data_IF_141457514854
#
_entry.id   IF_141457514854
#
_cell.length_a   1.000
_cell.length_b   1.000
_cell.length_c   1.000
_cell.angle_alpha   90.00
_cell.angle_beta   90.00
_cell.angle_gamma   90.00
#
_symmetry.space_group_name_H-M   'P 1'
#
loop_
_entity.id
_entity.type
_entity.pdbx_description
1 polymer ?
#
# COMPACT_ATOMS: atom_id res chain seq x y z
N UNK A 1 4.66 -1.33 15.13
CA UNK A 1 3.42 -1.45 15.01
C UNK A 1 3.49 -3.33 15.42
N UNK A 2 4.41 -4.12 15.58
CA UNK A 2 3.83 -5.77 15.62
C UNK A 2 2.66 -6.11 16.81
N UNK A 3 2.37 -5.29 17.45
CA UNK A 3 1.39 -5.23 18.74
C UNK A 3 0.01 -5.19 18.67
N UNK A 4 -0.27 -4.72 17.37
CA UNK A 4 -1.58 -4.22 16.73
C UNK A 4 -1.94 -5.83 16.20
N UNK A 5 -0.81 -6.18 15.53
CA UNK A 5 -1.14 -7.67 14.35
C UNK A 5 -1.00 -8.91 15.19
N UNK A 6 -0.79 -8.96 16.33
CA UNK A 6 -0.97 -9.83 17.14
C UNK A 6 -2.08 -10.77 17.14
N UNK A 7 -2.29 -12.05 16.92
CA UNK A 7 -3.51 -12.73 16.99
C UNK A 7 -4.44 -11.72 16.14
N UNK A 8 -4.52 -11.22 14.84
CA UNK A 8 -5.36 -10.54 13.80
C UNK A 8 -6.66 -11.44 13.33
N UNK A 9 -6.16 -12.93 13.58
CA UNK A 9 -7.28 -13.79 12.78
C UNK A 9 -8.48 -14.11 14.15
N UNK A 10 -8.12 -13.57 15.30
CA UNK A 10 -9.28 -13.93 16.52
C UNK A 10 -10.09 -12.42 16.11
N UNK A 11 -9.19 -11.39 15.82
CA UNK A 11 -9.99 -9.78 15.94
C UNK A 11 -10.97 -9.99 14.45
N UNK A 12 -10.11 -10.64 13.39
CA UNK A 12 -11.74 -10.54 12.22
C UNK A 12 -12.87 -10.76 12.24
N UNK A 13 -13.69 -11.31 13.70
CA UNK A 13 -14.66 -11.32 13.97
C UNK A 13 -15.40 -10.39 14.40
N UNK A 14 -14.31 -9.04 14.61
CA UNK A 14 -15.02 -8.04 15.32
C UNK A 14 -16.11 -7.12 14.21
N UNK A 15 -17.37 -6.22 15.33
CA UNK A 15 -18.07 -5.18 14.12
C UNK A 15 -16.97 -4.18 13.16
N UNK A 16 -17.75 -4.23 11.86
CA UNK A 16 -16.99 -3.31 11.12
C UNK A 16 -16.85 -1.61 11.46
N UNK A 17 -16.93 -0.65 12.85
CA UNK A 17 -17.26 0.22 13.23
C UNK A 17 -15.93 0.02 14.02
N UNK A 18 -15.20 -1.24 14.93
CA UNK A 18 -14.09 -1.66 15.21
C UNK A 18 -13.04 -2.10 14.55
N UNK A 19 -13.32 -2.95 13.41
CA UNK A 19 -11.99 -2.59 12.04
C UNK A 19 -11.53 -1.44 11.25
N UNK A 20 -12.80 -0.58 11.28
CA UNK A 20 -12.07 0.26 10.42
C UNK A 20 -11.07 1.52 11.52
N UNK A 21 -11.60 1.03 13.15
CA UNK A 21 -10.62 1.76 13.78
C UNK A 21 -9.05 1.73 13.66
N UNK A 22 -9.14 0.66 13.47
CA UNK A 22 -7.77 -0.55 13.13
C UNK A 22 -7.44 0.10 12.46
N UNK A 23 -7.56 0.31 11.22
CA UNK A 23 -7.72 0.91 9.28
C UNK A 23 -6.97 2.30 9.93
N UNK A 24 -8.10 2.96 10.58
CA UNK A 24 -7.16 4.35 10.65
C UNK A 24 -6.08 4.21 11.22
N UNK A 25 -5.70 3.61 12.36
CA UNK A 25 -4.28 4.21 13.07
C UNK A 25 -3.26 3.40 12.43
N UNK A 26 -3.53 2.51 11.05
CA UNK A 26 -2.23 2.46 9.82
C UNK A 26 -2.28 3.37 8.99
N UNK A 27 -3.69 3.95 8.46
CA UNK A 27 -3.36 5.09 8.25
C UNK A 27 -2.85 6.58 8.48
N UNK A 28 -2.83 7.18 9.66
CA UNK A 28 -2.16 7.70 10.47
C UNK A 28 -0.82 7.69 10.69
N UNK A 29 -0.25 6.13 10.74
CA UNK A 29 0.65 5.84 10.33
C UNK A 29 1.61 6.10 9.42
N UNK A 30 0.63 5.45 8.27
CA UNK A 30 0.91 6.24 6.96
C UNK A 30 1.25 7.91 6.88
N UNK A 31 0.35 8.84 7.41
CA UNK A 31 0.72 9.99 7.43
C UNK A 31 1.66 10.50 8.05
N UNK A 32 1.80 9.66 9.54
CA UNK A 32 3.20 10.36 10.14
C UNK A 32 4.76 10.09 9.51
N UNK A 33 4.59 8.80 8.54
CA UNK A 33 5.79 8.88 7.91
C UNK A 33 6.43 9.54 6.34
N UNK A 34 4.77 9.37 5.67
CA UNK A 34 5.06 10.46 4.41
C UNK A 34 4.79 12.25 5.08
N UNK A 35 4.45 12.53 6.27
CA UNK A 35 4.55 13.87 6.25
C UNK A 35 3.07 13.95 5.91
N UNK A 36 2.21 13.74 5.19
CA UNK A 36 0.80 14.13 4.66
C UNK A 36 0.11 14.51 5.72
N UNK A 37 -1.17 15.25 5.24
CA UNK A 37 -1.84 15.98 5.99
C UNK A 37 -3.30 15.32 5.62
N UNK A 38 -3.85 15.43 7.23
CA UNK A 38 -5.30 14.54 7.02
C UNK A 38 -6.25 14.57 6.07
N UNK A 39 -5.92 15.78 5.20
CA UNK A 39 -7.06 15.49 3.79
C UNK A 39 -6.22 14.84 2.94
N UNK A 40 -5.29 14.14 3.29
CA UNK A 40 -4.42 13.46 2.15
C UNK A 40 -5.17 12.23 1.41
N UNK A 41 -5.15 12.12 0.38
CA UNK A 41 -6.13 10.73 -0.40
C UNK A 41 -5.44 9.85 -0.13
N UNK A 42 -6.10 8.92 1.15
CA UNK A 42 -5.96 7.80 1.56
C UNK A 42 -5.14 6.41 -0.02
N UNK A 43 -5.71 6.68 -0.85
CA UNK A 43 -5.61 6.04 -1.63
C UNK A 43 -3.57 6.15 -2.30
N UNK A 44 -3.45 7.09 -2.44
CA UNK A 44 -1.96 7.61 -2.59
C UNK A 44 -1.14 7.56 -1.51
N UNK A 45 -1.61 7.76 -0.19
CA UNK A 45 -0.99 6.41 0.80
C UNK A 45 -0.22 5.17 0.67
N UNK A 46 -1.48 4.73 0.38
CA UNK A 46 -1.40 2.68 0.21
C UNK A 46 -0.40 2.50 -0.75
N UNK A 47 -0.79 3.47 -1.83
CA UNK A 47 0.80 3.53 -3.26
C UNK A 47 2.26 4.34 -2.90
N UNK A 48 2.30 5.03 -2.05
CA UNK A 48 3.57 5.82 -1.32
C UNK A 48 4.68 5.05 -0.74
N UNK A 49 3.44 4.13 0.75
CA UNK A 49 4.21 3.43 1.51
C UNK A 49 4.32 2.16 1.51
N UNK A 50 3.43 1.69 0.15
CA UNK A 50 3.31 0.24 0.11
C UNK A 50 3.43 -0.37 1.50
N UNK A 51 1.80 -0.06 2.18
CA UNK A 51 2.18 -1.07 3.14
C UNK A 51 0.07 -1.39 2.85
N UNK A 52 0.44 -2.95 3.69
CA UNK A 52 -1.22 -3.08 3.24
C UNK A 52 -1.94 -2.85 4.58
N UNK A 53 -3.26 -2.88 3.86
CA UNK A 53 -4.41 -2.23 4.33
C UNK A 53 -4.61 -3.05 5.71
N UNK A 54 -4.92 -2.97 6.91
CA UNK A 54 -5.62 -4.30 8.46
C UNK A 54 -6.19 -5.19 7.59
N UNK A 55 -7.55 -4.96 6.60
CA UNK A 55 -8.14 -5.71 5.68
C UNK A 55 -7.18 -6.81 4.94
N UNK A 56 -6.50 -6.94 3.99
CA UNK A 56 -4.98 -7.79 3.68
C UNK A 56 -4.84 -8.24 4.56
N UNK A 57 -4.14 -7.50 5.24
CA UNK A 57 -3.13 -8.36 6.68
C UNK A 57 -4.30 -9.54 7.46
N UNK A 58 -5.54 -8.93 7.86
CA UNK A 58 -6.37 -10.09 7.95
C UNK A 58 -6.19 -11.41 7.43
N UNK A 59 -6.60 -10.84 6.19
CA UNK A 59 -7.16 -12.07 5.20
C UNK A 59 -5.87 -12.41 4.97
N UNK A 60 -4.77 -12.38 4.72
CA UNK A 60 -3.35 -13.27 4.81
C UNK A 60 -3.19 -14.24 6.07
N UNK A 61 -3.26 -13.28 7.11
CA UNK A 61 -3.41 -14.16 8.33
C UNK A 61 -4.37 -15.62 8.76
N UNK A 62 -5.23 -15.31 8.18
CA UNK A 62 -6.72 -16.22 8.28
C UNK A 62 -6.27 -17.10 7.11
N UNK A 63 -5.91 -17.26 5.91
CA UNK A 63 -5.64 -18.12 5.30
C UNK A 63 -4.31 -18.67 5.40
N UNK A 64 -2.73 -17.73 6.21
CA UNK A 64 -2.71 -18.72 7.03
C UNK A 64 -2.52 -19.81 7.87
N UNK A 65 -3.31 -19.21 8.83
CA UNK A 65 -4.09 -19.93 9.53
C UNK A 65 -4.93 -21.32 8.90
N UNK A 66 -5.52 -21.44 8.28
CA UNK A 66 -6.60 -21.76 7.22
C UNK A 66 -5.40 -23.33 6.95
N UNK A 67 -4.36 -22.71 6.12
CA UNK A 67 -3.47 -23.10 5.56
C UNK A 67 -2.48 -24.69 6.65
N UNK A 68 -2.06 -24.13 8.03
CA UNK A 68 -1.68 -24.31 8.97
C UNK A 68 -2.91 -25.74 9.71
N UNK A 69 -4.13 -25.18 9.64
CA UNK A 69 -5.45 -26.67 9.84
C UNK A 69 -5.49 -27.25 9.19
N UNK A 70 -5.36 -27.13 7.77
CA UNK A 70 -5.89 -28.31 6.68
C UNK A 70 -4.17 -29.14 6.61
N UNK A 71 -3.19 -28.48 6.90
CA UNK A 71 -1.84 -29.34 6.75
C UNK A 71 -1.53 -30.06 8.50
N UNK A 72 -2.45 -29.91 9.22
CA UNK A 72 -2.47 -30.47 10.73
C UNK A 72 -1.17 -29.72 11.67
N UNK A 73 -1.03 -28.78 11.41
CA UNK A 73 0.48 -28.21 12.11
C UNK A 73 -0.30 -27.35 12.59
N UNK A 74 -1.42 -27.69 13.42
CA UNK A 74 -1.84 -26.75 14.93
C UNK A 74 -2.76 -28.45 15.70
N UNK A 75 -2.75 -27.67 16.68
CA UNK A 75 -3.55 -28.50 17.86
C UNK A 75 -4.68 -29.93 17.22
N UNK A 76 -5.11 -31.04 17.29
CA UNK A 76 -5.85 -31.78 16.73
C UNK A 76 -7.33 -31.45 16.77
N UNK A 77 -7.42 -30.67 17.86
CA UNK A 77 -9.08 -30.54 17.73
C UNK A 77 -9.64 -28.76 17.27
N UNK A 78 -8.37 -28.24 16.37
CA UNK A 78 -8.72 -26.95 15.48
C UNK A 78 -8.58 -27.39 13.84
N UNK A 79 -7.90 -28.73 14.17
CA UNK A 79 -7.98 -29.47 12.62
C UNK A 79 -9.48 -29.93 12.17
N UNK A 80 -10.17 -30.70 13.41
CA UNK A 80 -11.05 -31.48 13.33
C UNK A 80 -12.37 -30.40 13.28
N UNK A 81 -12.53 -29.19 13.66
CA UNK A 81 -13.43 -28.73 13.34
C UNK A 81 -13.62 -27.66 12.32
N UNK A 82 -12.26 -28.14 11.31
CA UNK A 82 -12.37 -27.17 9.75
C UNK A 82 -12.72 -28.23 8.46
N UNK A 83 -12.30 -29.54 8.74
CA UNK A 83 -12.18 -30.46 7.45
C UNK A 83 -13.18 -30.89 7.39
N UNK A 84 -14.70 -30.26 6.57
CA UNK A 84 -15.24 -31.39 6.16
C UNK A 84 -14.88 -30.70 4.51
N UNK A 85 -14.78 -31.74 3.49
CA UNK A 85 -14.61 -31.37 2.24
C UNK A 85 -16.25 -31.40 1.20
N UNK A 86 -16.25 -30.94 0.48
CA UNK A 86 -17.20 -31.00 -0.59
C UNK A 86 -17.32 -32.67 -1.18
N UNK A 87 -16.21 -33.03 -0.85
CA UNK A 87 -16.27 -35.16 -1.24
C UNK A 87 -16.82 -35.88 -0.01
N UNK A 88 -16.56 -35.35 1.22
CA UNK A 88 -17.05 -36.16 2.34
C UNK A 88 -18.73 -36.66 2.05
N UNK A 89 -19.80 -35.77 1.29
CA UNK A 89 -21.09 -35.31 1.60
C UNK A 89 -21.45 -36.73 0.39
N UNK A 90 -21.80 -37.59 0.49
CA UNK A 90 -22.43 -38.76 0.26
C UNK A 90 -23.44 -38.82 -0.49
N UNK A 91 -24.40 -37.71 -0.93
CA UNK A 91 -24.96 -37.84 -1.52
C UNK A 91 -25.49 -36.06 -3.00
N UNK A 92 -24.19 -35.82 -2.85
CA UNK A 92 -24.15 -34.59 -3.64
C UNK A 92 -22.98 -34.54 -5.00
N UNK A 93 -22.81 -34.62 -6.17
CA UNK A 93 -21.95 -34.26 -7.11
C UNK A 93 -21.46 -32.57 -7.53
N UNK A 94 -20.77 -32.22 -6.31
CA UNK A 94 -20.40 -30.80 -6.36
C UNK A 94 -19.15 -30.27 -7.88
N UNK A 95 -19.44 -29.47 -8.26
CA UNK A 95 -18.47 -28.84 -8.89
C UNK A 95 -17.42 -28.69 -8.66
N UNK A 96 -17.01 -28.15 -7.43
CA UNK A 96 -16.33 -27.68 -6.42
C UNK A 96 -15.59 -28.55 -5.60
N UNK A 97 -15.52 -29.82 -6.14
CA UNK A 97 -14.93 -31.42 -5.00
C UNK A 97 -14.15 -30.49 -4.44
N UNK A 98 -13.02 -29.95 -4.17
CA UNK A 98 -11.38 -29.79 -3.71
C UNK A 98 -11.92 -28.64 -2.58
N UNK A 99 -13.46 -27.58 -2.54
CA UNK A 99 -13.56 -26.94 -1.55
C UNK A 99 -13.90 -27.25 -0.43
N UNK A 100 -13.76 -26.83 0.90
CA UNK A 100 -14.12 -26.82 1.81
C UNK A 100 -15.29 -26.67 2.03
N UNK A 101 -16.93 -27.29 2.28
CA UNK A 101 -17.82 -27.10 3.34
C UNK A 101 -18.49 -25.63 3.51
N UNK A 102 -19.02 -24.60 3.22
CA UNK A 102 -19.49 -24.04 3.97
C UNK A 102 -20.73 -24.21 4.75
N UNK A 103 -20.43 -24.04 6.14
CA UNK A 103 -21.85 -24.42 6.57
C UNK A 103 -22.93 -23.12 6.55
N UNK A 104 -24.24 -23.57 6.85
CA UNK A 104 -25.02 -22.38 6.74
C UNK A 104 -24.88 -21.91 7.43
N UNK A 105 -25.14 -20.33 7.33
CA UNK A 105 -24.66 -19.28 8.47
C UNK A 105 -26.20 -18.66 8.69
N UNK A 106 -26.65 -18.62 9.71
CA UNK A 106 -27.98 -17.48 9.52
C UNK A 106 -27.93 -15.86 10.34
N UNK A 107 -26.33 -15.97 11.07
CA UNK A 107 -26.21 -14.46 12.05
C UNK A 107 -25.09 -13.94 11.34
N UNK A 108 -24.75 -12.87 11.14
CA UNK A 108 -23.92 -11.86 10.85
C UNK A 108 -22.95 -12.21 11.63
N UNK A 109 -22.89 -12.59 12.96
CA UNK A 109 -21.46 -13.23 13.79
C UNK A 109 -21.03 -14.20 13.71
N UNK A 110 -21.80 -15.08 13.16
CA UNK A 110 -21.18 -16.29 12.06
C UNK A 110 -20.65 -16.06 11.18
N UNK A 111 -21.19 -15.24 10.12
CA UNK A 111 -20.51 -14.85 9.12
C UNK A 111 -19.33 -14.35 8.53
N UNK A 112 -18.94 -13.83 9.95
CA UNK A 112 -17.96 -13.03 10.32
C UNK A 112 -16.64 -13.90 11.28
N UNK A 113 -17.60 -14.90 11.85
CA UNK A 113 -16.04 -15.80 12.66
C UNK A 113 -14.95 -16.20 11.80
N UNK A 114 -14.00 -16.75 12.04
CA UNK A 114 -12.91 -17.09 11.46
C UNK A 114 -12.92 -18.48 10.61
N UNK A 115 -13.98 -19.20 11.04
CA UNK A 115 -14.41 -20.50 10.64
C UNK A 115 -15.17 -20.21 9.43
N UNK A 116 -16.17 -19.17 8.87
CA UNK A 116 -16.91 -19.06 7.68
C UNK A 116 -16.09 -18.39 7.22
N UNK A 117 -15.82 -16.70 7.60
CA UNK A 117 -15.02 -16.14 6.69
C UNK A 117 -13.58 -16.51 6.10
N UNK A 118 -12.58 -17.22 6.99
CA UNK A 118 -11.30 -18.14 6.63
C UNK A 118 -11.96 -19.05 5.06
N UNK A 119 -12.60 -20.06 5.75
CA UNK A 119 -13.12 -20.86 4.28
C UNK A 119 -13.80 -20.50 3.02
N UNK A 120 -14.21 -19.26 3.38
CA UNK A 120 -14.79 -18.28 1.79
C UNK A 120 -13.63 -18.12 1.46
N UNK A 121 -12.67 -17.35 1.96
CA UNK A 121 -11.27 -16.70 1.54
C UNK A 121 -10.96 -18.08 1.03
N UNK A 122 -10.40 -19.17 1.08
CA UNK A 122 -9.76 -20.01 1.02
C UNK A 122 -10.45 -20.84 -0.35
N UNK A 123 -11.63 -21.05 -0.28
CA UNK A 123 -12.41 -21.08 -1.56
C UNK A 123 -12.40 -20.30 -2.98
N UNK A 124 -12.18 -19.49 -2.47
CA UNK A 124 -11.63 -18.26 -3.50
C UNK A 124 -9.94 -18.14 -4.49
N UNK A 125 -9.79 -18.74 -3.53
CA UNK A 125 -8.12 -18.70 -3.75
C UNK A 125 -7.81 -19.20 -4.94
N UNK A 126 -6.73 -18.94 -5.99
CA UNK A 126 -6.33 -20.15 -6.99
C UNK A 126 -5.48 -21.45 -6.57
N UNK A 127 -5.86 -22.59 -6.94
CA UNK A 127 -5.91 -24.09 -6.63
C UNK A 127 -4.16 -23.85 -6.79
N UNK A 128 -3.25 -23.40 -7.37
CA UNK A 128 -1.96 -23.43 -7.44
C UNK A 128 -1.35 -22.67 -6.24
N UNK A 129 -2.04 -22.27 -5.23
CA UNK A 129 -1.95 -21.71 -3.77
C UNK A 129 -2.23 -22.67 -2.63
N UNK A 130 -2.94 -23.06 -3.30
CA UNK A 130 -3.88 -24.04 -2.41
C UNK A 130 -3.27 -25.22 -2.23
N UNK A 131 -2.49 -25.61 -3.42
CA UNK A 131 -1.80 -26.45 -3.29
C UNK A 131 0.01 -26.68 -2.63
N UNK A 132 0.33 -25.77 -2.26
CA UNK A 132 1.69 -25.40 -2.06
C UNK A 132 1.63 -26.52 -0.52
N UNK A 133 3.18 -26.94 -0.93
CA UNK A 133 3.81 -27.57 0.35
C UNK A 133 3.46 -27.08 1.77
N UNK A 134 4.82 -26.00 1.66
CA UNK A 134 5.47 -25.02 2.44
C UNK A 134 4.25 -23.91 3.13
N UNK A 135 5.02 -23.52 4.50
CA UNK A 135 4.15 -22.21 5.17
C UNK A 135 5.12 -20.76 4.14
N UNK A 136 6.41 -21.16 4.26
CA UNK A 136 6.78 -20.10 3.42
C UNK A 136 6.64 -19.45 1.97
N UNK A 137 6.72 -20.37 1.35
CA UNK A 137 6.30 -21.15 0.21
C UNK A 137 4.69 -20.19 -0.09
N UNK A 138 4.10 -20.64 0.98
CA UNK A 138 2.46 -20.53 0.84
C UNK A 138 2.42 -18.56 0.78
N UNK A 139 3.04 -18.42 2.21
CA UNK A 139 3.20 -16.91 2.05
C UNK A 139 3.82 -16.25 1.10
N UNK A 140 4.86 -16.57 0.62
CA UNK A 140 5.06 -15.80 -0.77
C UNK A 140 4.53 -15.62 -1.96
N UNK A 141 3.25 -16.74 -2.21
CA UNK A 141 2.62 -16.66 -3.12
C UNK A 141 1.76 -15.55 -2.70
N UNK A 142 0.99 -15.61 -1.60
CA UNK A 142 0.09 -14.58 -0.92
C UNK A 142 0.37 -13.21 -1.02
N UNK A 143 2.06 -13.39 -1.08
CA UNK A 143 2.43 -11.42 -1.01
C UNK A 143 2.67 -11.32 -2.53
N UNK A 144 3.00 -12.13 -3.61
CA UNK A 144 3.11 -11.77 -4.63
C UNK A 144 2.01 -10.97 -5.42
N UNK A 145 0.80 -11.73 -4.78
CA UNK A 145 -0.86 -11.07 -5.20
C UNK A 145 -1.05 -9.59 -4.71
N UNK A 146 -0.32 -9.38 -4.36
CA UNK A 146 -0.36 -8.17 -3.04
C UNK A 146 1.27 -7.32 -3.57
N UNK A 147 1.41 -7.26 -4.51
CA UNK A 147 3.02 -6.39 -5.01
C UNK A 147 2.94 -4.75 -4.42
N UNK A 148 3.90 -4.93 -3.39
CA UNK A 148 4.45 -4.06 -2.97
C UNK A 148 5.88 -2.93 -3.77
N UNK A 149 5.47 -2.14 -4.26
CA UNK A 149 6.86 -1.18 -4.97
C UNK A 149 7.88 -1.55 -4.04
N UNK A 150 8.81 -1.89 -4.40
CA UNK A 150 10.58 -2.52 -4.03
C UNK A 150 11.63 -0.99 -3.89
N UNK A 151 10.47 0.61 -3.69
CA UNK A 151 11.13 1.44 -4.00
C UNK A 151 11.50 1.85 -2.83
N UNK A 152 12.77 2.15 -2.24
CA UNK A 152 13.24 2.80 -1.41
C UNK A 152 13.42 4.49 -1.55
N UNK A 153 11.93 4.76 -1.29
CA UNK A 153 11.69 6.34 -1.06
C UNK A 153 12.49 7.17 0.11
N UNK A 154 12.01 6.54 1.28
CA UNK A 154 12.67 7.04 2.35
C UNK A 154 14.31 6.85 2.62
N UNK A 155 15.42 8.14 3.26
CA UNK A 155 16.68 7.70 2.95
C UNK A 155 16.94 9.21 2.78
N UNK A 156 18.03 9.18 3.93
CA UNK A 156 18.24 10.56 3.72
C UNK A 156 18.27 11.36 4.70
N UNK A 157 18.12 12.56 4.63
CA UNK A 157 17.59 13.80 5.38
C UNK A 157 15.87 13.59 5.26
N UNK A 158 15.56 13.68 6.51
CA UNK A 158 14.00 13.81 6.82
C UNK A 158 12.83 14.64 6.02
N UNK A 159 13.58 15.78 6.03
CA UNK A 159 12.86 17.28 5.38
C UNK A 159 12.90 17.18 3.82
N UNK A 160 13.69 17.06 3.30
CA UNK A 160 13.07 16.91 1.56
C UNK A 160 12.70 15.75 1.32
N UNK A 161 12.90 14.04 1.92
CA UNK A 161 12.45 13.06 1.50
C UNK A 161 10.77 13.24 2.13
N UNK A 162 10.52 14.00 3.17
CA UNK A 162 9.19 14.28 3.20
C UNK A 162 8.34 15.46 2.20
N UNK A 163 8.96 16.12 1.83
CA UNK A 163 8.11 17.19 0.77
C UNK A 163 8.47 16.46 -0.11
N UNK A 164 9.08 15.61 -0.73
CA UNK A 164 9.22 14.31 -2.03
C UNK A 164 8.09 13.46 -2.08
N UNK A 165 7.93 13.16 -1.10
CA UNK A 165 7.05 12.39 -0.46
C UNK A 165 5.40 13.22 -0.82
N UNK A 166 5.13 14.00 -0.22
CA UNK A 166 4.30 15.05 -0.58
C UNK A 166 3.80 15.44 -1.73
N UNK A 167 5.06 15.71 -2.69
CA UNK A 167 5.05 15.97 -4.36
C UNK A 167 4.78 15.02 -4.85
N UNK A 168 4.74 13.22 -4.65
CA UNK A 168 4.19 12.06 -4.89
C UNK A 168 2.86 12.01 -4.99
N UNK A 169 2.28 12.24 -3.53
CA UNK A 169 0.89 12.35 -3.03
C UNK A 169 -0.21 13.08 -3.68
N UNK A 170 0.67 14.47 -4.12
CA UNK A 170 -0.38 15.36 -4.51
C UNK A 170 -0.71 16.25 -2.81
N UNK A 171 -0.31 16.12 -1.80
CA UNK A 171 -0.64 16.89 -0.70
C UNK A 171 0.79 17.86 -0.27
N UNK A 172 1.34 18.10 -1.42
CA UNK A 172 2.61 19.88 -1.21
C UNK A 172 1.53 20.63 -0.85
N UNK A 173 2.65 21.59 -0.63
CA UNK A 173 2.61 23.48 -0.58
C UNK A 173 2.79 24.01 -1.91
N UNK A 174 2.54 23.31 -3.54
CA UNK A 174 2.21 23.83 -4.24
C UNK A 174 0.62 24.64 -4.54
N UNK A 175 0.66 25.44 -4.81
CA UNK A 175 -0.75 25.81 -4.90
C UNK A 175 -2.42 25.01 -5.47
N UNK A 176 -1.34 24.23 -6.66
CA UNK A 176 -2.46 23.77 -7.13
C UNK A 176 -2.82 22.38 -6.00
N UNK A 177 -2.05 21.98 -5.49
CA UNK A 177 -2.14 21.15 -4.59
C UNK A 177 -3.36 21.60 -3.19
N UNK A 178 -2.58 22.84 -2.61
CA UNK A 178 -3.66 23.11 -1.79
C UNK A 178 -4.92 23.16 -2.45
N UNK A 179 -4.85 23.88 -3.58
CA UNK A 179 -6.34 24.15 -4.35
C UNK A 179 -7.55 23.38 -3.93
N UNK A 180 -6.79 22.36 -4.94
CA UNK A 180 -7.79 21.31 -5.53
C UNK A 180 -7.31 19.90 -5.06
N UNK A 181 -6.38 19.40 -4.24
CA UNK A 181 -6.07 18.31 -3.39
C UNK A 181 -6.71 18.53 -2.00
N UNK A 182 -6.08 19.00 -1.74
CA UNK A 182 -6.52 20.03 -0.03
C UNK A 182 -7.37 20.71 0.63
N UNK A 183 -8.55 20.85 -0.89
CA UNK A 183 -9.84 21.41 -0.76
C UNK A 183 -9.83 23.01 0.15
N UNK A 184 -8.54 23.89 -0.10
CA UNK A 184 -8.52 25.43 0.30
C UNK A 184 -8.93 26.31 -0.50
N UNK A 185 -10.11 26.26 -1.04
CA UNK A 185 -10.33 27.17 -2.36
C UNK A 185 -9.75 28.38 -2.01
N UNK A 186 -9.45 29.21 -0.96
CA UNK A 186 -8.70 30.71 -0.73
C UNK A 186 -7.51 30.76 -1.05
N UNK A 187 -7.18 29.68 -1.57
CA UNK A 187 -5.06 29.96 -2.28
C UNK A 187 -5.73 29.88 -3.79
N UNK A 188 -4.95 30.54 -4.42
CA UNK A 188 -5.08 30.76 -5.97
C UNK A 188 -4.47 29.50 -6.50
N UNK A 189 -4.67 28.49 -7.23
CA UNK A 189 -3.71 27.79 -7.54
C UNK A 189 -2.85 28.36 -8.96
N UNK A 190 -2.54 29.70 -9.36
CA UNK A 190 -1.57 29.85 -10.05
C UNK A 190 -0.25 29.47 -9.37
N UNK A 191 1.01 30.06 -10.10
CA UNK A 191 2.07 30.39 -9.87
C UNK A 191 2.37 31.96 -9.97
N UNK A 192 3.18 32.05 -8.87
CA UNK A 192 3.91 33.50 -8.64
C UNK A 192 4.70 33.64 -10.12
N UNK A 193 4.51 32.83 -11.09
CA UNK A 193 5.39 32.96 -12.43
C UNK A 193 4.83 33.81 -13.23
N UNK A 194 3.11 33.70 -13.18
CA UNK A 194 2.36 34.15 -13.62
C UNK A 194 1.84 33.01 -14.59
N UNK A 195 1.87 31.82 -14.56
CA UNK A 195 1.37 30.76 -15.01
C UNK A 195 0.11 30.10 -14.22
N UNK A 196 -0.94 29.62 -14.90
CA UNK A 196 -2.60 29.45 -14.18
C UNK A 196 -2.51 28.31 -13.43
N UNK A 197 -1.85 27.20 -13.43
CA UNK A 197 -1.32 26.72 -12.50
C UNK A 197 0.02 26.28 -11.82
N UNK A 198 0.17 26.15 -10.75
CA UNK A 198 1.67 25.71 -10.29
C UNK A 198 1.02 23.93 -9.53
N UNK A 199 1.47 23.58 -10.72
CA UNK A 199 1.28 21.97 -10.72
C UNK A 199 2.82 21.28 -10.29
N UNK A 200 3.01 19.85 -9.91
CA UNK A 200 4.34 19.21 -9.81
C UNK A 200 4.94 19.18 -11.25
N UNK A 201 4.74 19.06 -12.03
CA UNK A 201 4.80 19.13 -13.10
C UNK A 201 5.76 20.89 -13.79
N UNK A 202 4.63 21.45 -13.43
CA UNK A 202 5.40 23.23 -13.89
C UNK A 202 6.31 23.84 -12.81
N UNK A 203 6.68 23.30 -11.31
CA UNK A 203 7.44 23.24 -10.44
C UNK A 203 8.48 22.56 -11.07
N UNK A 204 8.63 21.56 -11.65
CA UNK A 204 10.07 20.37 -11.87
C UNK A 204 10.58 21.20 -13.73
N UNK A 205 9.85 21.28 -14.37
CA UNK A 205 9.56 20.96 -15.61
C UNK A 205 9.57 22.24 -16.50
N UNK A 206 9.13 23.43 -15.48
CA UNK A 206 7.90 24.94 -16.53
C UNK A 206 8.92 25.96 -15.98
N UNK A 207 8.65 26.26 -14.88
CA UNK A 207 8.66 27.33 -14.07
C UNK A 207 9.84 27.69 -14.07
N UNK A 208 9.90 29.40 -14.70
CA UNK A 208 10.95 30.34 -15.13
C UNK A 208 11.51 30.20 -13.29
N UNK A 209 10.78 30.99 -12.67
CA UNK A 209 11.86 31.16 -11.35
C UNK A 209 12.59 30.18 -11.28
N UNK A 210 12.61 28.90 -11.42
CA UNK A 210 13.51 27.74 -11.01
C UNK A 210 14.25 27.00 -12.20
N UNK A 211 14.97 28.16 -12.56
CA UNK A 211 14.89 27.58 -14.17
C UNK A 211 17.00 27.28 -14.24
N UNK A 212 17.37 28.19 -13.42
CA UNK A 212 18.82 28.03 -12.92
C UNK A 212 19.22 26.49 -12.32
N UNK A 213 18.33 26.25 -11.25
CA UNK A 213 18.66 25.05 -10.39
C UNK A 213 17.95 23.79 -11.26
N UNK A 214 17.02 24.34 -11.73
CA UNK A 214 16.57 23.05 -13.14
C UNK A 214 17.72 22.45 -13.66
N UNK A 215 18.01 23.35 -14.32
CA UNK A 215 19.62 22.96 -15.45
C UNK A 215 20.25 22.52 -15.29
N UNK A 216 20.74 22.38 -13.40
CA UNK A 216 21.88 21.76 -12.85
C UNK A 216 21.13 20.23 -12.34
N UNK A 217 19.26 20.44 -11.85
CA UNK A 217 19.15 19.00 -11.36
C UNK A 217 18.94 18.08 -12.93
N UNK A 218 18.79 19.20 -14.53
CA UNK A 218 18.31 18.05 -15.67
C UNK A 218 20.01 17.72 -16.09
N UNK A 219 20.94 18.60 -15.91
CA UNK A 219 22.11 17.92 -16.32
C UNK A 219 22.85 16.58 -15.71
N UNK A 220 22.42 16.28 -14.07
CA UNK A 220 22.71 15.34 -13.41
C UNK A 220 21.95 14.09 -13.84
N UNK A 221 20.37 14.38 -13.94
CA UNK A 221 19.75 13.11 -14.27
C UNK A 221 20.17 12.82 -15.55
N UNK A 222 20.37 13.23 -16.58
CA UNK A 222 20.24 13.26 -17.70
C UNK A 222 21.94 12.37 -18.28
N UNK A 223 22.19 12.28 -17.31
CA UNK A 223 24.14 11.26 -16.74
C UNK A 223 23.27 10.16 -16.76
N UNK A 224 21.73 9.83 -16.12
CA UNK A 224 21.78 8.41 -15.71
C UNK A 224 20.74 8.14 -16.40
N UNK A 225 19.60 8.41 -17.04
CA UNK A 225 18.21 8.34 -17.50
C UNK A 225 17.84 9.78 -17.90
N UNK A 226 16.40 9.79 -18.38
CA UNK A 226 16.00 10.92 -19.06
C UNK A 226 15.11 11.50 -18.22
N UNK A 227 15.47 12.65 -18.37
CA UNK A 227 14.53 13.47 -17.53
C UNK A 227 13.52 13.59 -17.52
N UNK A 228 12.28 13.33 -17.17
CA UNK A 228 11.40 13.00 -17.18
C UNK A 228 10.24 13.17 -15.69
N UNK A 229 9.11 13.16 -15.45
CA UNK A 229 8.59 13.94 -14.40
C UNK A 229 8.29 13.00 -13.55
N UNK A 230 8.17 11.74 -14.08
CA UNK A 230 8.14 10.30 -13.81
C UNK A 230 9.19 9.21 -13.17
N UNK A 231 10.28 9.64 -13.58
CA UNK A 231 11.34 9.59 -13.31
C UNK A 231 11.95 9.91 -12.04
N UNK A 232 11.74 11.64 -11.84
CA UNK A 232 12.32 12.76 -10.97
C UNK A 232 11.30 12.24 -9.71
N UNK A 233 10.21 11.63 -9.53
CA UNK A 233 9.23 11.81 -8.84
C UNK A 233 9.57 10.00 -8.17
N UNK A 234 9.04 9.12 -8.93
CA UNK A 234 9.05 7.93 -9.12
C UNK A 234 10.56 7.13 -8.66
N UNK A 235 11.50 7.63 -9.71
CA UNK A 235 12.64 6.62 -10.34
C UNK A 235 12.49 6.02 -11.58
N UNK A 236 13.18 5.43 -12.25
CA UNK A 236 13.28 4.35 -13.44
C UNK A 236 13.85 3.27 -13.50
N UNK A 237 12.70 2.10 -13.82
CA UNK A 237 12.45 1.15 -13.76
C UNK A 237 13.81 0.22 -14.45
N UNK A 238 14.71 0.85 -15.64
CA UNK A 238 15.86 0.63 -15.77
C UNK A 238 17.11 1.27 -15.36
N UNK A 239 16.90 1.60 -13.66
CA UNK A 239 18.21 1.87 -13.42
C UNK A 239 18.03 0.93 -12.18
N UNK A 240 19.43 0.78 -11.42
CA UNK A 240 19.71 0.52 -10.22
C UNK A 240 19.11 0.63 -9.22
N UNK A 241 19.05 0.49 -7.94
CA UNK A 241 18.91 0.61 -6.52
C UNK A 241 19.59 2.25 -6.37
N UNK A 242 20.74 2.08 -6.52
CA UNK A 242 21.95 2.96 -6.01
C UNK A 242 21.76 4.39 -7.08
N UNK A 243 21.05 4.09 -8.14
CA UNK A 243 21.41 4.93 -9.09
C UNK A 243 19.70 6.02 -9.28
N UNK A 244 19.06 5.05 -8.74
CA UNK A 244 17.81 5.50 -8.45
C UNK A 244 17.78 6.59 -7.06
N UNK A 245 18.49 6.17 -6.14
CA UNK A 245 19.06 7.08 -4.63
C UNK A 245 19.40 8.03 -5.77
N UNK A 246 20.55 8.26 -6.23
CA UNK A 246 21.30 9.18 -7.07
C UNK A 246 20.45 10.83 -7.42
N UNK A 247 19.42 9.56 -8.21
CA UNK A 247 18.22 10.68 -8.94
C UNK A 247 17.63 11.91 -7.98
N UNK A 248 17.15 10.74 -6.68
CA UNK A 248 16.14 11.84 -5.53
C UNK A 248 17.15 12.22 -4.91
N UNK A 249 18.49 12.22 -4.31
CA UNK A 249 19.35 12.96 -3.61
C UNK A 249 19.70 14.48 -4.77
N UNK A 250 19.24 14.34 -6.08
CA UNK A 250 19.66 15.29 -7.23
C UNK A 250 18.06 16.14 -6.60
N UNK A 251 17.16 15.58 -6.84
CA UNK A 251 15.64 16.00 -6.34
C UNK A 251 15.94 16.59 -5.29
N UNK A 252 16.49 16.03 -3.91
CA UNK A 252 15.80 16.38 -2.79
C UNK A 252 17.24 18.28 -2.30
N UNK A 253 17.81 17.90 -3.40
CA UNK A 253 19.36 19.29 -3.47
C UNK A 253 18.23 20.40 -4.16
N UNK A 254 17.58 19.98 -5.54
CA UNK A 254 16.80 20.75 -5.97
C UNK A 254 15.19 21.43 -5.33
N UNK A 255 14.75 20.58 -4.12
CA UNK A 255 13.77 21.05 -3.05
C UNK A 255 14.20 22.14 -2.31
N UNK A 256 15.45 21.56 -1.81
CA UNK A 256 16.00 22.44 -0.60
C UNK A 256 16.50 24.24 -1.19
N UNK A 257 17.02 23.85 -2.60
CA UNK A 257 18.13 25.34 -3.19
C UNK A 257 16.39 26.03 -4.00
N UNK A 258 15.01 25.22 -3.99
CA UNK A 258 13.83 26.41 -4.71
C UNK A 258 13.62 26.92 -3.77
N UNK A 259 13.65 27.13 -2.12
CA UNK A 259 13.65 27.31 -1.26
C UNK A 259 11.84 27.61 -1.36
N UNK A 260 11.10 27.03 -1.90
CA UNK A 260 9.28 26.98 -2.08
C UNK A 260 8.80 26.74 -0.88
N UNK A 261 9.58 25.59 0.08
CA UNK A 261 8.60 24.93 0.92
C UNK A 261 8.99 25.03 2.47
N UNK A 262 10.21 26.03 2.18
CA UNK A 262 10.96 26.54 3.77
C UNK A 262 9.98 27.49 3.98
#
# INVERSE_FOLDING_TARGET
MPKMFYRIEVCGGFYQTHLNKLEQVIIDGMRIVTGATARSNVENLYQETAWNSFYIRRDIADLVMMFRIRNKHVPTYLSDICLMHNVDMPNYNFRNKRDILLKPCRTEVCRRSFLYFATELWNKLNIEIRQCTSIPVFKEKLKAEHKVPNVLYYYGERWPSVMHARLRIGCSKLNYDVHFNLHIPDVRPSCSCGAMFETVEHFFLHCPNYINIRNVLKLKVEQLTEFKIKTILFGSPNLWKEQNQLVFDFVHVYILESKRFS
#
